data_IF_275368883857
#
_entry.id   IF_275368883857
#
_cell.length_a   1.000
_cell.length_b   1.000
_cell.length_c   1.000
_cell.angle_alpha   90.00
_cell.angle_beta   90.00
_cell.angle_gamma   90.00
#
_symmetry.space_group_name_H-M   'P 1'
#
loop_
_entity.id
_entity.type
_entity.pdbx_description
1 polymer ?
#
# COMPACT_ATOMS: atom_id res chain seq x y z
N UNK A 1 -10.55 0.67 12.28
CA UNK A 1 -9.49 0.36 12.00
C UNK A 1 -9.00 0.00 10.83
N UNK A 2 -9.55 -0.74 10.08
CA UNK A 2 -9.31 -1.09 8.65
C UNK A 2 -8.63 0.28 7.51
N UNK A 3 -9.38 1.29 7.55
CA UNK A 3 -9.43 2.03 6.72
C UNK A 3 -7.69 2.94 7.38
N UNK A 4 -7.57 3.13 8.27
CA UNK A 4 -6.24 3.75 9.34
C UNK A 4 -5.33 2.72 8.99
N UNK A 5 -5.20 1.25 8.82
CA UNK A 5 -4.16 0.50 8.34
C UNK A 5 -3.86 0.46 7.01
N UNK A 6 -4.99 0.60 6.12
CA UNK A 6 -4.54 0.67 4.71
C UNK A 6 -4.25 2.26 4.34
N UNK A 7 -4.26 3.08 5.19
CA UNK A 7 -3.66 4.81 4.60
C UNK A 7 -2.21 4.57 5.69
N UNK A 8 -2.08 3.92 6.54
CA UNK A 8 -0.29 3.68 7.26
C UNK A 8 0.23 2.53 6.29
N UNK A 9 -0.16 1.71 5.20
CA UNK A 9 0.10 1.05 4.28
C UNK A 9 0.33 1.78 3.15
N UNK A 10 -0.61 2.65 2.87
CA UNK A 10 -0.18 3.26 1.47
C UNK A 10 0.50 4.68 1.42
N UNK A 11 0.73 5.20 2.62
CA UNK A 11 1.57 6.08 2.71
C UNK A 11 2.94 5.53 3.46
N UNK A 12 3.49 4.91 3.87
CA UNK A 12 4.97 4.12 4.45
C UNK A 12 5.10 3.73 2.53
N UNK A 13 4.29 2.82 1.59
CA UNK A 13 4.73 2.80 0.22
C UNK A 13 5.22 4.48 -0.27
N UNK A 14 4.25 5.16 -0.31
CA UNK A 14 4.14 5.75 -1.29
C UNK A 14 5.35 7.42 -1.03
N UNK A 15 5.93 7.32 0.43
CA UNK A 15 6.74 8.11 0.94
C UNK A 15 7.86 7.12 0.30
N UNK A 16 7.91 6.06 0.79
CA UNK A 16 9.10 5.24 0.48
C UNK A 16 9.64 5.30 -0.93
N UNK A 17 8.79 5.16 -2.14
CA UNK A 17 8.74 4.71 -3.33
C UNK A 17 9.19 6.44 -4.34
N UNK A 18 8.16 7.46 -3.44
CA UNK A 18 8.68 8.86 -4.27
C UNK A 18 10.52 9.36 -3.88
N UNK A 19 10.87 9.15 -2.49
CA UNK A 19 12.07 9.40 -2.64
C UNK A 19 12.94 8.64 -3.49
N UNK A 20 12.67 7.41 -3.93
CA UNK A 20 13.50 6.73 -4.30
C UNK A 20 13.53 6.72 -6.31
N UNK A 21 12.60 7.12 -6.39
CA UNK A 21 12.16 6.62 -7.61
C UNK A 21 11.13 8.10 -8.53
N UNK A 22 11.88 8.36 -9.86
CA UNK A 22 11.12 9.00 -10.11
C UNK A 22 10.17 8.42 -11.12
N UNK A 23 9.98 7.24 -11.12
CA UNK A 23 8.81 6.73 -11.97
C UNK A 23 7.94 5.37 -11.52
N UNK A 24 7.59 4.85 -12.44
CA UNK A 24 6.58 3.62 -12.08
C UNK A 24 7.48 2.47 -11.44
N UNK A 25 7.25 2.38 -10.43
CA UNK A 25 8.09 1.06 -9.86
C UNK A 25 8.29 -0.14 -10.84
N UNK A 26 9.31 -0.49 -11.26
CA UNK A 26 9.27 -1.93 -11.98
C UNK A 26 10.04 -2.39 -11.03
N UNK A 27 9.66 -3.82 -10.39
CA UNK A 27 10.68 -4.66 -9.58
C UNK A 27 11.94 -5.25 -9.80
N UNK A 28 12.33 -5.59 -11.21
CA UNK A 28 13.89 -5.78 -11.64
C UNK A 28 14.69 -4.25 -11.23
N UNK A 29 13.70 -3.27 -11.76
CA UNK A 29 14.60 -1.58 -11.44
C UNK A 29 14.89 -1.71 -9.89
N UNK A 30 14.18 -2.12 -9.16
CA UNK A 30 13.99 -1.62 -7.87
C UNK A 30 15.66 -1.83 -6.77
N UNK A 31 16.07 -0.88 -6.20
CA UNK A 31 17.28 -1.10 -5.86
C UNK A 31 16.69 -2.01 -4.41
N UNK A 32 18.25 -3.14 -4.43
CA UNK A 32 18.05 -3.61 -3.09
C UNK A 32 17.62 -3.19 -1.66
N UNK A 33 18.43 -2.26 -1.23
CA UNK A 33 18.14 -1.31 -0.50
C UNK A 33 17.26 -0.79 -0.56
N UNK A 34 16.20 -0.16 -1.42
CA UNK A 34 14.63 0.08 -1.49
C UNK A 34 13.91 -0.96 -1.24
N UNK A 35 14.32 -2.52 -1.54
CA UNK A 35 13.39 -3.62 -1.60
C UNK A 35 13.63 -3.60 0.17
N UNK A 36 14.61 -4.00 0.73
CA UNK A 36 14.69 -4.16 2.14
C UNK A 36 13.95 -3.18 2.93
N UNK A 37 13.84 -1.95 2.57
CA UNK A 37 13.82 -0.88 3.25
C UNK A 37 11.80 -0.77 3.28
N UNK A 38 11.31 -0.76 1.55
CA UNK A 38 9.41 -1.21 1.89
C UNK A 38 9.13 -2.70 2.38
N UNK A 39 9.87 -3.51 2.73
CA UNK A 39 9.57 -4.76 3.61
C UNK A 39 9.55 -4.70 4.62
N UNK A 40 10.44 -4.05 5.43
CA UNK A 40 10.56 -3.51 6.79
C UNK A 40 9.73 -2.38 7.06
N UNK A 41 9.23 -1.78 6.61
CA UNK A 41 8.61 -0.58 6.84
C UNK A 41 6.93 -0.83 6.68
N UNK A 42 6.81 -2.27 6.06
CA UNK A 42 5.40 -2.53 5.53
C UNK A 42 5.10 -4.31 6.69
N UNK A 43 6.32 -4.34 7.45
CA UNK A 43 6.09 -5.48 8.27
C UNK A 43 5.79 -6.94 7.44
N UNK A 44 6.17 -6.99 6.58
CA UNK A 44 5.86 -8.48 5.44
C UNK A 44 7.27 -8.98 5.12
N UNK A 45 7.59 -10.16 4.86
CA UNK A 45 8.04 -11.00 5.03
C UNK A 45 9.43 -10.91 3.50
N UNK A 46 8.10 -11.03 2.61
CA UNK A 46 8.73 -10.38 1.16
C UNK A 46 7.30 -9.58 0.20
N UNK A 47 7.66 -9.46 -1.05
CA UNK A 47 6.86 -8.48 -1.84
C UNK A 47 6.25 -9.24 -2.23
N UNK A 48 5.64 -10.38 -2.49
CA UNK A 48 4.40 -11.40 -3.11
C UNK A 48 3.65 -11.29 -1.87
N UNK A 49 4.01 -11.57 -0.60
CA UNK A 49 2.79 -11.30 0.55
C UNK A 49 2.16 -10.00 0.57
N UNK A 50 3.65 -8.24 0.07
CA UNK A 50 3.31 -7.08 0.09
C UNK A 50 2.18 -6.84 -1.20
N UNK A 51 2.36 -7.27 -2.39
CA UNK A 51 1.36 -7.41 -3.64
C UNK A 51 0.29 -8.45 -2.97
N UNK A 52 -0.03 -9.33 -2.37
CA UNK A 52 -0.76 -10.11 -1.82
C UNK A 52 -1.76 -9.29 -1.13
N UNK A 53 -1.37 -8.35 -0.04
CA UNK A 53 -1.65 -7.28 1.36
C UNK A 53 -2.38 -6.56 0.51
N UNK A 54 -1.64 -5.52 -0.42
CA UNK A 54 -2.15 -4.71 -1.33
C UNK A 54 -3.84 -4.91 -1.94
N UNK A 55 -3.47 -5.97 -3.32
CA UNK A 55 -4.96 -6.48 -3.53
C UNK A 55 -5.63 -7.15 -2.75
N UNK A 56 -5.61 -7.35 -1.91
CA UNK A 56 -7.06 -7.33 -0.49
C UNK A 56 -7.02 -6.41 0.10
N UNK A 57 -6.24 -5.22 -0.04
CA UNK A 57 -6.66 -4.00 1.23
C UNK A 57 -7.17 -3.29 -0.04
N UNK A 58 -7.37 -2.62 -1.22
CA UNK A 58 -7.72 -2.05 -2.24
C UNK A 58 -9.34 -2.16 -2.44
N UNK A 59 -10.21 -3.38 -2.59
CA UNK A 59 -11.45 -3.85 -2.58
C UNK A 59 -11.98 -3.17 -0.93
N UNK A 60 -11.46 -3.77 0.06
CA UNK A 60 -12.17 -3.05 1.54
C UNK A 60 -11.97 -2.15 1.47
N UNK A 61 -11.41 -1.57 1.08
CA UNK A 61 -10.91 0.21 1.01
C UNK A 61 -12.16 1.30 0.59
N UNK A 62 -12.52 0.20 -0.98
CA UNK A 62 -13.56 0.67 -1.69
C UNK A 62 -15.07 0.49 -1.07
N UNK A 63 -14.75 -0.71 -0.16
CA UNK A 63 -16.01 -0.86 -0.32
C UNK A 63 -16.35 -0.23 1.44
N UNK A 64 -15.76 -0.05 2.03
CA UNK A 64 -15.64 0.88 3.32
C UNK A 64 -15.97 2.39 3.02
N UNK A 65 -15.28 3.01 2.04
CA UNK A 65 -16.05 3.83 1.45
C UNK A 65 -17.34 4.33 0.40
N UNK A 66 -17.49 3.42 0.10
CA UNK A 66 -19.01 2.95 -0.60
C UNK A 66 -20.35 3.01 0.20
N UNK A 67 -19.73 2.20 1.35
CA UNK A 67 -21.03 2.14 2.42
C UNK A 67 -20.93 3.50 3.09
N UNK A 68 -19.99 4.23 3.49
CA UNK A 68 -19.75 5.63 4.00
C UNK A 68 -20.09 6.98 3.18
N UNK A 69 -20.05 6.41 1.89
CA UNK A 69 -21.26 7.51 1.11
C UNK A 69 -22.49 7.29 0.62
N UNK A 70 -22.51 5.83 0.73
CA UNK A 70 -24.19 5.76 0.79
C UNK A 70 -24.64 6.16 1.60
N UNK A 71 -24.60 6.06 2.84
CA UNK A 71 -25.18 6.58 4.04
C UNK A 71 -25.05 7.97 4.26
N UNK A 72 -24.30 8.74 3.44
CA UNK A 72 -24.42 10.26 3.22
C UNK A 72 -25.21 10.69 2.68
N UNK A 73 -25.90 9.84 1.99
CA UNK A 73 -27.14 10.44 0.46
C UNK A 73 -28.58 10.14 1.13
N UNK A 74 -28.72 9.33 2.04
CA UNK A 74 -30.29 9.25 2.84
C UNK A 74 -30.31 10.24 3.88
#
# INVERSE_FOLDING_TARGET
QQLCDAYALYLALTQMIRLCLTGEIQRDDVPPGLSDLLLAVTDVPDFAVLEAHLKETSPKVRQDFDLLLRAKKS
#
